data_IF_294880877612
#
_entry.id   IF_294880877612
#
_cell.length_a   1.000
_cell.length_b   1.000
_cell.length_c   1.000
_cell.angle_alpha   90.00
_cell.angle_beta   90.00
_cell.angle_gamma   90.00
#
_symmetry.space_group_name_H-M   'P 1'
#
loop_
_entity.id
_entity.type
_entity.pdbx_description
1 polymer ?
#
# COMPACT_ATOMS: atom_id res chain seq x y z
N UNK A 1 -7.09 15.88 7.71
CA UNK A 1 -5.87 15.32 7.98
C UNK A 1 -4.51 15.90 9.05
N UNK A 2 -3.46 15.18 9.50
CA UNK A 2 -2.64 16.64 10.25
C UNK A 2 -1.70 16.71 9.60
N UNK A 3 -0.84 18.04 10.26
CA UNK A 3 0.07 18.63 8.97
C UNK A 3 1.75 17.55 9.22
N UNK A 4 1.33 16.86 10.00
CA UNK A 4 2.57 16.21 10.29
C UNK A 4 2.79 14.61 8.98
N UNK A 5 1.10 14.23 9.05
CA UNK A 5 1.31 13.09 7.82
C UNK A 5 1.17 14.07 6.27
N UNK A 6 1.10 15.17 6.26
CA UNK A 6 1.55 15.79 5.10
C UNK A 6 2.70 15.98 4.87
N UNK A 7 3.55 16.60 5.51
CA UNK A 7 4.99 16.32 5.54
C UNK A 7 5.45 15.14 5.25
N UNK A 8 5.48 13.62 6.19
CA UNK A 8 5.87 12.65 5.22
C UNK A 8 5.39 12.15 4.62
N UNK A 9 3.95 11.98 3.81
CA UNK A 9 3.79 11.90 2.96
C UNK A 9 4.57 12.93 1.18
N UNK A 10 4.71 14.16 1.67
CA UNK A 10 5.04 14.79 0.43
C UNK A 10 5.59 16.16 1.14
N UNK A 11 6.86 15.30 1.68
CA UNK A 11 8.03 16.50 2.26
C UNK A 11 8.69 17.65 1.14
N UNK A 12 8.86 18.77 0.99
CA UNK A 12 9.67 19.74 0.54
C UNK A 12 11.23 19.98 0.68
N UNK A 13 11.58 18.33 0.02
CA UNK A 13 12.57 18.26 -0.17
C UNK A 13 13.31 17.72 -1.77
N UNK A 14 14.47 17.91 -2.05
CA UNK A 14 14.74 17.69 -3.61
C UNK A 14 14.54 16.11 -3.68
N UNK A 15 14.53 15.25 -3.05
CA UNK A 15 14.54 13.94 -2.74
C UNK A 15 13.18 13.65 -3.46
N UNK A 16 11.92 14.09 -2.45
CA UNK A 16 10.89 13.90 -3.21
C UNK A 16 10.38 14.37 -4.34
N UNK A 17 11.10 15.07 -4.82
CA UNK A 17 10.69 14.88 -6.53
C UNK A 17 11.09 13.93 -7.64
N UNK A 18 12.19 12.98 -6.60
CA UNK A 18 11.98 11.70 -7.27
C UNK A 18 11.64 10.95 -6.91
N UNK A 19 10.30 10.76 -6.01
CA UNK A 19 9.37 9.79 -5.68
C UNK A 19 8.11 9.89 -6.09
N UNK A 20 7.77 8.47 -6.07
CA UNK A 20 6.06 8.51 -5.90
C UNK A 20 4.94 7.72 -4.73
N UNK A 21 4.15 8.30 -4.30
CA UNK A 21 3.41 7.66 -3.26
C UNK A 21 1.82 7.28 -3.71
N UNK A 22 2.11 5.84 -3.57
CA UNK A 22 0.96 4.92 -4.02
C UNK A 22 0.32 4.49 -2.34
N UNK A 23 -0.80 4.27 -2.46
CA UNK A 23 -1.69 3.27 -1.66
C UNK A 23 -1.97 2.11 -2.21
N UNK A 24 -1.91 1.09 -1.16
CA UNK A 24 -1.46 -0.53 -1.58
C UNK A 24 -2.81 -0.60 -0.86
N UNK A 25 -4.50 -0.57 -1.13
CA UNK A 25 -5.45 -0.66 -0.78
C UNK A 25 -5.79 -2.19 -0.61
N UNK A 26 -6.45 -2.59 0.65
CA UNK A 26 -7.31 -3.74 0.79
C UNK A 26 -8.34 -4.02 0.19
N UNK A 27 -9.28 -4.04 -0.81
CA UNK A 27 -10.90 -4.21 -1.47
C UNK A 27 -11.41 -5.13 -0.15
N UNK A 28 -10.90 -6.38 0.45
CA UNK A 28 -11.61 -6.92 1.28
C UNK A 28 -11.85 -6.22 2.45
N UNK A 29 -11.17 -5.27 2.82
CA UNK A 29 -11.41 -4.62 4.10
C UNK A 29 -12.80 -3.45 4.12
N UNK A 30 -13.10 -3.02 3.13
CA UNK A 30 -14.18 -2.16 2.83
C UNK A 30 -14.81 -1.96 1.18
N UNK A 31 -16.31 -2.23 1.22
CA UNK A 31 -16.67 -2.79 -0.57
C UNK A 31 -16.93 -1.27 -0.79
N UNK A 32 -16.41 0.47 0.13
CA UNK A 32 -16.59 1.34 -0.76
C UNK A 32 -14.74 1.75 -1.26
N UNK A 33 -14.23 0.99 -0.82
CA UNK A 33 -12.85 1.40 -2.09
C UNK A 33 -13.28 1.34 -3.41
N UNK A 34 -12.91 0.20 -3.96
CA UNK A 34 -13.45 -0.25 -4.99
C UNK A 34 -14.70 0.53 -5.60
N UNK A 35 -15.53 0.61 -5.36
CA UNK A 35 -16.65 2.15 -5.61
C UNK A 35 -16.31 3.51 -5.72
N UNK A 36 -15.51 3.77 -4.82
CA UNK A 36 -14.35 5.15 -4.81
C UNK A 36 -13.56 5.03 -5.92
N UNK A 37 -12.90 4.09 -6.29
CA UNK A 37 -11.69 4.23 -7.24
C UNK A 37 -12.49 4.09 -8.32
N UNK A 38 -13.24 3.35 -8.76
CA UNK A 38 -13.98 3.32 -9.78
C UNK A 38 -14.46 5.22 -10.42
N UNK A 39 -14.71 5.78 -9.56
CA UNK A 39 -15.01 7.23 -9.82
C UNK A 39 -14.27 8.06 -10.04
N UNK A 40 -12.53 7.75 -8.99
CA UNK A 40 -11.58 8.53 -8.99
C UNK A 40 -10.85 9.31 -9.74
N UNK A 41 -10.81 8.37 -10.67
CA UNK A 41 -9.68 8.41 -12.39
C UNK A 41 -8.22 8.07 -11.70
N UNK A 42 -8.27 8.07 -10.32
CA UNK A 42 -6.52 7.72 -10.36
C UNK A 42 -6.29 6.48 -11.20
N UNK A 43 -4.61 6.59 -11.27
CA UNK A 43 -3.59 5.63 -12.38
C UNK A 43 -3.93 4.58 -10.80
N UNK A 44 -4.53 3.15 -11.26
CA UNK A 44 -4.66 1.67 -10.32
C UNK A 44 -4.27 0.34 -11.12
N UNK A 45 -4.17 -0.28 -10.22
CA UNK A 45 -3.48 -1.88 -10.73
C UNK A 45 -3.91 -2.39 -9.80
N UNK A 46 -4.62 -3.83 -10.32
CA UNK A 46 -5.03 -5.29 -9.24
C UNK A 46 -3.75 -5.91 -9.10
N UNK A 47 -3.61 -6.16 -8.11
CA UNK A 47 -2.56 -7.16 -7.92
C UNK A 47 -3.00 -8.36 -7.80
N UNK A 48 -4.19 -8.93 -8.13
CA UNK A 48 -4.68 -9.87 -8.88
C UNK A 48 -4.00 -10.07 -10.22
N UNK A 49 -4.03 -10.86 -11.21
CA UNK A 49 -3.75 -11.36 -12.19
C UNK A 49 -5.28 -12.26 -13.12
N UNK A 50 -5.42 -11.80 -14.50
CA UNK A 50 -6.34 -12.73 -15.58
C UNK A 50 -8.08 -12.10 -14.82
N UNK A 51 -9.02 -12.58 -16.24
CA UNK A 51 -9.73 -12.38 -15.67
C UNK A 51 -10.48 -12.56 -14.18
N UNK A 52 -10.84 -11.77 -13.51
CA UNK A 52 -11.71 -12.10 -11.86
C UNK A 52 -13.08 -12.19 -12.50
N UNK A 53 -14.12 -12.41 -11.05
CA UNK A 53 -14.93 -12.84 -10.71
C UNK A 53 -15.70 -11.51 -10.23
N UNK A 54 -16.59 -10.86 -10.41
CA UNK A 54 -16.92 -9.41 -9.89
C UNK A 54 -16.93 -9.12 -8.28
N UNK A 55 -16.75 -10.35 -7.30
CA UNK A 55 -16.89 -10.31 -6.19
C UNK A 55 -15.13 -10.64 -5.83
N UNK A 56 -14.40 -11.15 -6.54
CA UNK A 56 -12.86 -11.08 -6.25
C UNK A 56 -12.30 -9.89 -6.09
N UNK A 57 -12.90 -9.35 -7.51
CA UNK A 57 -12.29 -8.09 -8.10
C UNK A 57 -12.76 -6.73 -6.63
N UNK A 58 -13.77 -7.28 -6.71
CA UNK A 58 -14.35 -6.00 -5.22
C UNK A 58 -13.49 -5.97 -3.84
N UNK A 59 -13.01 -7.73 -3.67
CA UNK A 59 -12.11 -7.44 -2.49
C UNK A 59 -10.75 -7.53 -2.51
N UNK A 60 -10.40 -7.21 -3.99
CA UNK A 60 -8.90 -7.72 -4.69
C UNK A 60 -7.95 -6.31 -4.20
N UNK A 61 -6.41 -6.58 -3.36
CA UNK A 61 -5.62 -5.46 -3.63
C UNK A 61 -5.58 -4.57 -4.63
N UNK A 62 -5.89 -3.13 -4.40
CA UNK A 62 -5.33 -1.87 -5.68
C UNK A 62 -4.27 -1.28 -5.15
N UNK A 63 -3.43 -1.50 -6.30
CA UNK A 63 -2.24 -0.30 -5.97
C UNK A 63 -2.35 1.03 -6.72
N UNK A 64 -2.51 1.73 -6.18
CA UNK A 64 -3.27 3.36 -6.68
C UNK A 64 -2.21 4.76 -6.38
N UNK A 65 -1.85 4.80 -7.30
CA UNK A 65 -0.99 6.34 -7.57
C UNK A 65 -1.50 7.53 -6.83
N UNK A 66 -0.83 8.23 -5.89
CA UNK A 66 -1.19 9.18 -5.21
C UNK A 66 -0.56 10.83 -5.74
N UNK A 67 -1.10 10.91 -7.09
CA UNK A 67 -0.33 12.61 -7.44
C UNK A 67 -0.45 13.88 -5.65
N UNK A 68 0.61 14.13 -5.88
CA UNK A 68 0.78 15.09 -4.67
C UNK A 68 0.15 15.89 -4.48
N UNK A 69 -0.38 16.34 -3.30
CA UNK A 69 -1.51 17.11 -2.93
C UNK A 69 -2.70 17.28 -3.87
N UNK A 70 -2.43 16.21 -4.58
CA UNK A 70 -4.08 16.50 -5.10
C UNK A 70 -5.30 16.71 -4.46
N UNK A 71 -6.52 17.14 -4.86
CA UNK A 71 -7.54 17.52 -3.82
C UNK A 71 -8.13 15.37 -3.84
N UNK A 72 -8.10 14.61 -4.97
CA UNK A 72 -8.61 13.29 -4.87
C UNK A 72 -7.51 12.33 -4.28
N UNK A 73 -6.51 12.86 -4.07
CA UNK A 73 -5.13 11.73 -3.14
C UNK A 73 -5.41 12.64 -1.54
N UNK A 74 -5.87 13.36 -1.14
CA UNK A 74 -6.30 14.09 -0.03
C UNK A 74 -7.80 13.40 0.57
N UNK A 75 -9.00 13.57 -0.70
CA UNK A 75 -9.75 12.79 -0.14
C UNK A 75 -9.91 11.21 0.21
N UNK A 76 -9.12 10.71 -0.76
CA UNK A 76 -8.64 8.76 -0.08
C UNK A 76 -7.70 8.74 0.69
N UNK A 77 -7.55 9.46 1.36
CA UNK A 77 -6.60 10.02 2.70
C UNK A 77 -7.18 9.83 3.93
N UNK A 78 -8.27 10.93 3.53
CA UNK A 78 -9.60 11.05 4.62
C UNK A 78 -10.38 9.96 4.88
N UNK A 79 -10.44 9.06 3.87
CA UNK A 79 -11.16 8.24 3.97
C UNK A 79 -10.77 6.87 4.49
N UNK A 80 -9.69 6.60 3.87
CA UNK A 80 -9.39 5.40 4.73
C UNK A 80 -7.90 5.72 5.46
N UNK A 81 -7.48 6.45 5.87
CA UNK A 81 -6.41 6.65 6.79
C UNK A 81 -7.04 6.13 8.38
N UNK A 82 -6.76 5.60 9.06
CA UNK A 82 -7.37 5.23 10.62
C UNK A 82 -8.68 4.31 10.23
N UNK A 83 -8.69 3.76 9.38
CA UNK A 83 -9.52 2.60 9.06
C UNK A 83 -9.31 1.09 8.78
N UNK A 84 -7.43 0.90 8.91
CA UNK A 84 -6.93 -0.14 8.13
C UNK A 84 -7.11 -0.59 6.50
N UNK A 85 -7.28 0.96 5.68
CA UNK A 85 -7.98 0.28 4.46
C UNK A 85 -6.54 -0.26 3.72
N UNK A 86 -5.57 0.04 4.24
CA UNK A 86 -4.18 -0.40 3.13
C UNK A 86 -3.08 0.23 4.40
N UNK A 87 -1.76 -0.04 3.40
CA UNK A 87 -0.63 1.07 3.70
C UNK A 87 -0.10 2.13 2.52
N UNK A 88 0.68 2.52 2.60
CA UNK A 88 1.38 3.71 1.65
C UNK A 88 3.02 3.07 1.51
N UNK A 89 3.15 3.48 -0.11
CA UNK A 89 4.38 2.97 -0.65
C UNK A 89 5.02 4.06 -1.01
N UNK A 90 6.59 4.22 -0.91
CA UNK A 90 7.13 5.32 -1.63
C UNK A 90 7.81 4.37 -2.46
N UNK A 91 7.57 5.03 -3.55
CA UNK A 91 8.47 4.50 -4.67
C UNK A 91 10.10 5.05 -5.63
N UNK A 92 10.73 5.26 -6.36
CA UNK A 92 11.61 5.79 -6.82
C UNK A 92 10.68 6.28 -7.89
N UNK A 93 10.79 7.29 -8.46
CA UNK A 93 10.73 7.92 -9.87
C UNK A 93 10.54 7.22 -10.84
N UNK A 94 11.51 6.41 -11.01
CA UNK A 94 11.80 5.42 -12.33
C UNK A 94 11.37 4.09 -12.09
N UNK A 95 10.89 3.81 -10.87
CA UNK A 95 10.13 2.71 -11.09
C UNK A 95 8.37 2.41 -11.42
N UNK A 96 8.36 1.81 -12.54
CA UNK A 96 7.18 1.44 -12.91
C UNK A 96 5.90 1.11 -12.04
N UNK A 97 4.75 1.22 -12.37
CA UNK A 97 3.43 0.90 -11.43
C UNK A 97 3.53 -0.55 -11.76
N UNK A 98 3.95 -0.99 -12.37
CA UNK A 98 3.45 -2.56 -13.19
C UNK A 98 4.83 -3.41 -12.16
N UNK A 99 6.09 -2.90 -12.54
CA UNK A 99 6.73 -3.18 -12.06
C UNK A 99 6.61 -3.57 -10.10
N UNK A 100 6.47 -2.56 -9.80
CA UNK A 100 5.90 -1.89 -8.16
C UNK A 100 4.73 -3.36 -8.34
N UNK A 101 3.65 -3.18 -8.61
CA UNK A 101 2.36 -4.34 -8.42
C UNK A 101 3.32 -5.79 -8.62
N UNK A 102 4.04 -5.81 -9.77
CA UNK A 102 4.74 -6.84 -9.43
C UNK A 102 5.50 -7.59 -8.43
N UNK A 103 6.12 -6.99 -7.62
CA UNK A 103 6.78 -6.74 -6.63
C UNK A 103 5.98 -6.90 -5.26
N UNK A 104 4.88 -6.50 -4.99
CA UNK A 104 3.74 -6.33 -4.23
C UNK A 104 3.55 -7.85 -4.45
N UNK A 105 2.58 -8.22 -5.61
CA UNK A 105 2.23 -9.20 -5.82
C UNK A 105 3.20 -10.78 -5.45
N UNK A 106 4.05 -10.78 -5.46
CA UNK A 106 5.43 -11.87 -4.65
C UNK A 106 4.83 -12.51 -3.59
N UNK A 107 4.54 -11.09 -2.78
CA UNK A 107 3.72 -11.39 -0.68
C UNK A 107 2.83 -11.64 -0.85
N UNK A 108 1.88 -11.94 -1.83
CA UNK A 108 0.78 -12.14 -1.08
C UNK A 108 0.18 -13.28 -1.18
N UNK A 109 1.65 -14.27 -1.31
CA UNK A 109 1.07 -15.74 -0.84
C UNK A 109 2.37 -15.94 -0.49
N UNK A 110 2.44 -16.51 1.09
CA UNK A 110 3.61 -17.02 2.10
C UNK A 110 3.61 -18.51 2.15
N UNK A 111 4.80 -19.46 1.94
CA UNK A 111 5.17 -20.86 2.61
C UNK A 111 5.23 -20.85 4.11
N UNK A 112 4.33 -21.91 4.51
CA UNK A 112 4.72 -22.36 5.76
C UNK A 112 5.69 -23.52 5.83
N UNK A 113 5.97 -23.69 7.43
CA UNK A 113 7.11 -24.84 7.32
C UNK A 113 6.55 -26.06 6.58
N UNK A 114 5.14 -26.40 6.88
CA UNK A 114 4.33 -27.55 6.53
C UNK A 114 3.86 -27.54 5.26
N UNK A 115 4.91 -26.31 4.27
CA UNK A 115 4.68 -26.29 3.09
C UNK A 115 3.53 -26.23 1.93
N UNK A 116 2.41 -25.59 3.46
CA UNK A 116 1.14 -24.95 2.64
C UNK A 116 1.12 -23.64 2.03
N UNK A 117 0.54 -23.30 1.43
CA UNK A 117 0.65 -21.84 1.02
C UNK A 117 -0.91 -21.23 1.25
N UNK A 118 -0.35 -20.04 2.40
CA UNK A 118 -1.36 -19.05 2.72
C UNK A 118 -1.38 -17.98 1.79
N UNK A 119 -3.02 -16.94 1.88
CA UNK A 119 -3.12 -15.97 1.71
C UNK A 119 -2.47 -14.91 2.47
N UNK A 120 -1.36 -14.23 2.03
CA UNK A 120 -0.39 -12.94 2.86
C UNK A 120 -1.15 -11.90 3.13
N UNK A 121 -2.11 -11.49 3.29
CA UNK A 121 -2.40 -9.87 3.62
C UNK A 121 -1.23 -8.84 4.23
N UNK A 122 -0.56 -8.93 3.60
CA UNK A 122 0.90 -7.98 4.49
C UNK A 122 0.26 -6.58 3.79
N UNK A 123 -0.37 -6.35 3.42
CA UNK A 123 -0.75 -4.56 3.06
C UNK A 123 -2.24 -3.97 4.01
N UNK A 124 -2.63 -5.30 4.64
CA UNK A 124 -3.34 -4.92 6.06
C UNK A 124 -2.18 -4.15 7.20
N UNK A 125 -2.50 -3.17 7.40
CA UNK A 125 -1.33 -2.02 8.87
C UNK A 125 -1.54 -3.15 9.69
N UNK A 126 -2.64 -3.84 10.57
CA UNK A 126 -2.23 -4.64 11.07
C UNK A 126 -1.56 -5.73 11.46
N UNK A 127 -1.22 -6.63 9.87
CA UNK A 127 -0.59 -7.31 10.28
C UNK A 127 0.80 -6.94 9.86
N UNK A 128 1.41 -5.93 8.97
CA UNK A 128 2.28 -5.63 8.21
C UNK A 128 3.06 -4.94 9.67
N UNK A 129 2.48 -4.05 10.22
CA UNK A 129 2.82 -3.70 11.91
C UNK A 129 3.51 -4.23 12.66
N UNK A 130 3.01 -5.51 12.88
CA UNK A 130 3.59 -6.73 13.65
C UNK A 130 4.86 -7.53 13.20
N UNK A 131 4.38 -8.06 12.14
CA UNK A 131 5.21 -8.67 11.15
C UNK A 131 6.70 -8.27 10.81
N UNK A 132 6.69 -7.23 10.26
CA UNK A 132 7.78 -6.45 9.67
C UNK A 132 8.92 -6.33 10.51
N UNK A 133 8.76 -5.88 11.82
CA UNK A 133 9.54 -6.01 13.07
C UNK A 133 10.42 -7.54 13.09
N UNK A 134 9.61 -8.70 12.91
CA UNK A 134 10.22 -9.41 13.38
C UNK A 134 10.52 -10.63 12.44
N UNK A 135 11.04 -9.46 11.08
CA UNK A 135 12.05 -10.29 10.05
C UNK A 135 13.32 -10.31 9.92
N UNK A 136 13.82 -11.14 9.53
CA UNK A 136 15.48 -11.42 9.17
C UNK A 136 15.60 -10.13 8.83
N UNK A 137 17.21 -9.63 8.53
CA UNK A 137 17.54 -8.56 7.59
C UNK A 137 17.02 -8.74 5.94
N UNK A 138 17.12 -10.35 5.61
CA UNK A 138 17.00 -10.49 4.41
C UNK A 138 15.90 -10.48 3.78
N UNK A 139 14.35 -10.83 5.11
CA UNK A 139 13.08 -11.12 4.64
C UNK A 139 12.64 -9.21 4.71
N UNK A 140 13.38 -8.32 5.25
CA UNK A 140 13.31 -7.25 5.72
C UNK A 140 13.85 -6.86 4.24
N UNK A 141 14.75 -6.41 3.94
CA UNK A 141 15.29 -6.44 2.39
C UNK A 141 14.50 -6.77 1.01
N UNK A 142 13.39 -7.76 1.02
CA UNK A 142 12.95 -8.67 0.26
C UNK A 142 11.82 -7.70 0.24
N UNK A 143 10.89 -7.58 1.36
CA UNK A 143 9.61 -6.77 1.50
C UNK A 143 9.83 -5.33 0.93
N UNK A 144 10.23 -4.49 1.57
CA UNK A 144 11.22 -3.27 1.10
C UNK A 144 11.58 -2.83 -0.10
N UNK A 145 12.97 -3.71 -0.45
CA UNK A 145 13.09 -3.85 -1.86
C UNK A 145 12.88 -2.62 -2.36
N UNK A 146 12.37 -2.55 -3.76
CA UNK A 146 12.68 -1.53 -4.50
C UNK A 146 12.11 -0.14 -4.26
N UNK A 147 11.63 -0.34 -3.01
CA UNK A 147 10.83 1.08 -2.18
C UNK A 147 11.73 1.40 -1.49
N UNK A 148 11.49 3.03 -1.68
CA UNK A 148 12.35 3.92 -0.45
C UNK A 148 11.96 3.49 1.22
N UNK A 149 10.48 3.92 1.38
CA UNK A 149 9.55 3.44 2.52
C UNK A 149 8.18 2.93 2.53
N UNK A 150 7.96 2.39 3.41
CA UNK A 150 6.66 1.95 3.68
C UNK A 150 5.97 2.43 4.55
N UNK A 151 4.85 3.15 4.78
CA UNK A 151 4.31 3.82 6.28
C UNK A 151 3.01 3.22 6.19
N UNK A 152 3.08 2.72 8.04
CA UNK A 152 2.01 2.01 7.79
C UNK A 152 1.07 2.63 9.04
N UNK A 153 0.41 2.73 9.34
CA UNK A 153 -0.81 3.50 10.30
C UNK A 153 -0.71 2.19 11.24
N UNK A 154 -1.09 3.13 12.84
CA UNK A 154 -0.83 2.19 13.93
C UNK A 154 -2.10 3.37 14.98
N UNK A 155 -2.78 2.31 16.09
CA UNK A 155 -3.17 3.49 16.93
C UNK A 155 -4.57 4.55 16.09
N UNK A 156 -5.18 3.29 15.31
CA UNK A 156 -6.52 3.89 14.31
C UNK A 156 -6.16 5.38 13.61
N UNK A 157 -4.90 5.36 13.04
CA UNK A 157 -4.44 6.44 12.43
C UNK A 157 -3.51 7.72 12.83
N UNK A 158 -3.84 7.92 14.35
CA UNK A 158 -3.21 8.69 15.41
C UNK A 158 -1.72 8.62 15.14
N UNK A 159 -0.74 7.45 15.06
CA UNK A 159 0.24 7.61 14.81
C UNK A 159 0.91 6.42 13.67
N UNK A 160 2.14 6.32 13.43
CA UNK A 160 2.71 5.67 12.49
C UNK A 160 4.12 4.75 12.02
N UNK A 161 4.12 4.21 11.63
CA UNK A 161 5.86 3.39 11.40
C UNK A 161 6.18 3.48 9.88
N UNK A 162 7.19 3.49 9.61
CA UNK A 162 8.14 3.60 8.83
C UNK A 162 9.17 2.68 8.81
N UNK A 163 9.38 1.83 7.61
CA UNK A 163 10.25 0.79 7.24
C UNK A 163 10.93 0.96 5.80
N UNK A 164 12.13 0.67 6.14
CA UNK A 164 13.29 1.46 4.90
C UNK A 164 14.11 0.25 4.60
#
# INVERSE_FOLDING_TARGET
>A
MTGTLMELLWPDTDEAAHEQLYYLLDGARDPAILKWLERSGLERECLYAGALIPRLKAAAPWLVRLPARAPVSLELLELGWGKAWGILLVAPAQLSMDALRRHCKKFLRVRTEDRRVLNFRFYDPRVLSVFLPTCDEGQHKALVGPLRRIIVEVDDGADWQVFR
#
